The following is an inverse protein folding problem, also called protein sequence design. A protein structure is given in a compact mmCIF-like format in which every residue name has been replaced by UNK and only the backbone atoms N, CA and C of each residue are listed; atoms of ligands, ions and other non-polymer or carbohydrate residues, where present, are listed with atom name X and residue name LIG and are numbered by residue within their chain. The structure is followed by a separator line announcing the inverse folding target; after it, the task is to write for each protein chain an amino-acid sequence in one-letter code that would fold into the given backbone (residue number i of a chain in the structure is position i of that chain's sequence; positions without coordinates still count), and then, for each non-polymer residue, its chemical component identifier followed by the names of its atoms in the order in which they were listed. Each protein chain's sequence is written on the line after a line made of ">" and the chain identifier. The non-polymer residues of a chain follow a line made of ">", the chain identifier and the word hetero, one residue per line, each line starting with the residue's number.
data_IF_312153408741
#
_entry.id   IF_312153408741
#
_cell.length_a   1.000
_cell.length_b   1.000
_cell.length_c   1.000
_cell.angle_alpha   90.00
_cell.angle_beta   90.00
_cell.angle_gamma   90.00
#
_symmetry.space_group_name_H-M   'P 1'
#
loop_
_entity.id
_entity.type
_entity.pdbx_description
1 polymer ?
#
# COMPACT_ATOMS: atom_id res chain seq x y z
N UNK A 1 -0.33 -3.47 10.08
CA UNK A 1 -0.74 -3.67 8.97
C UNK A 1 -0.14 -3.52 7.91
N UNK A 2 -0.41 -4.38 6.21
CA UNK A 2 0.02 -4.29 4.89
C UNK A 2 -0.91 -3.85 4.12
N UNK A 3 -0.39 -2.65 3.21
CA UNK A 3 -0.99 -2.32 1.81
C UNK A 3 -0.17 -2.43 0.83
N UNK A 4 -1.06 -2.85 0.30
CA UNK A 4 -0.37 -3.44 -1.30
C UNK A 4 -0.98 -2.42 -2.36
N UNK A 5 -0.60 -1.20 -3.37
CA UNK A 5 -1.45 -0.83 -4.23
C UNK A 5 -1.41 0.95 -3.55
N UNK A 6 -1.26 1.76 -3.73
CA UNK A 6 -1.47 3.38 -4.05
C UNK A 6 -2.01 3.96 -4.98
N UNK A 7 -2.10 3.55 -6.05
CA UNK A 7 -1.87 4.03 -7.41
C UNK A 7 -3.49 3.72 -7.33
N UNK A 8 -4.67 4.78 -8.43
CA UNK A 8 -6.11 4.82 -8.62
C UNK A 8 -6.50 3.80 -9.42
N UNK A 9 -5.05 3.19 -10.22
CA UNK A 9 -5.62 1.81 -10.66
C UNK A 9 -4.01 1.48 -11.12
N UNK A 10 -3.65 0.24 -11.87
CA UNK A 10 -2.31 -0.29 -12.27
C UNK A 10 -1.65 0.14 -13.81
N UNK A 11 -0.37 0.38 -13.26
CA UNK A 11 0.87 0.79 -14.81
C UNK A 11 0.38 2.27 -14.64
N UNK A 12 0.72 3.04 -13.30
CA UNK A 12 0.77 4.63 -12.98
C UNK A 12 1.23 4.64 -11.66
N UNK A 13 2.16 5.92 -11.88
CA UNK A 13 2.21 6.66 -10.61
C UNK A 13 1.41 7.64 -10.02
N UNK A 14 -0.66 7.82 -10.78
CA UNK A 14 -1.41 8.78 -10.72
C UNK A 14 -2.27 8.31 -9.33
N UNK A 15 -1.77 8.91 -8.27
CA UNK A 15 -2.71 8.55 -6.76
C UNK A 15 -3.93 10.11 -6.93
N UNK A 16 -4.45 10.89 -8.05
CA UNK A 16 -5.40 11.46 -7.71
C UNK A 16 -6.57 10.98 -7.73
N UNK A 17 -7.18 10.68 -6.69
CA UNK A 17 -8.83 10.44 -6.48
C UNK A 17 -8.46 8.65 -6.16
N UNK A 18 -6.74 8.47 -5.34
CA UNK A 18 -6.66 6.93 -5.57
C UNK A 18 -8.12 6.82 -3.92
N UNK A 19 -8.21 5.86 -3.99
CA UNK A 19 -8.88 5.27 -3.11
C UNK A 19 -7.55 5.14 -1.19
N UNK A 20 -6.58 4.80 -1.35
CA UNK A 20 -5.60 4.70 -0.91
C UNK A 20 -5.53 5.69 0.40
N UNK A 21 -5.71 6.99 -0.44
CA UNK A 21 -6.06 8.48 0.09
C UNK A 21 -6.94 8.53 1.47
N UNK A 22 -7.60 8.25 0.89
CA UNK A 22 -8.92 7.77 2.16
C UNK A 22 -8.76 6.67 3.14
N UNK A 23 -7.77 5.70 2.92
CA UNK A 23 -8.51 4.45 3.19
C UNK A 23 -7.33 4.63 4.63
N UNK A 24 -6.07 5.26 4.09
CA UNK A 24 -4.82 4.72 4.89
C UNK A 24 -5.07 5.79 6.36
N UNK A 25 -5.41 7.14 6.31
CA UNK A 25 -5.56 7.95 6.56
C UNK A 25 -6.44 7.30 7.93
N UNK A 26 -7.78 6.65 7.62
CA UNK A 26 -8.77 6.26 8.44
C UNK A 26 -8.31 5.31 8.95
N UNK A 27 -7.49 4.06 8.73
CA UNK A 27 -6.97 3.00 9.42
C UNK A 27 -5.76 3.75 10.26
N UNK A 28 -4.86 4.69 9.75
CA UNK A 28 -3.96 5.02 10.77
C UNK A 28 -4.49 6.26 11.89
N UNK A 29 -5.88 6.96 11.92
CA UNK A 29 -6.74 7.37 12.45
C UNK A 29 -7.38 6.44 14.35
N UNK A 30 -7.83 5.29 13.52
CA UNK A 30 -8.07 3.82 14.06
C UNK A 30 -7.18 3.25 14.84
N UNK A 31 -5.78 4.16 14.81
CA UNK A 31 -4.75 3.55 15.70
C UNK A 31 -3.76 2.05 15.01
N UNK A 32 -3.64 2.14 13.48
CA UNK A 32 -3.16 1.39 12.63
C UNK A 32 -1.80 1.87 11.90
N UNK A 33 -0.85 0.88 12.56
CA UNK A 33 0.63 0.98 12.07
C UNK A 33 0.88 1.10 10.33
N UNK A 34 0.82 1.50 9.50
CA UNK A 34 0.62 0.85 8.08
C UNK A 34 1.78 1.21 7.22
N UNK A 35 2.39 -0.39 6.98
CA UNK A 35 3.46 -0.62 6.52
C UNK A 35 2.72 -0.87 4.72
N UNK A 36 3.37 -0.13 3.65
CA UNK A 36 3.40 -0.05 2.01
C UNK A 36 4.08 -0.25 0.69
N UNK A 37 3.66 -0.50 0.34
CA UNK A 37 4.05 -1.01 -1.15
C UNK A 37 3.42 -0.37 -2.18
N UNK A 38 3.94 0.05 -3.34
CA UNK A 38 3.43 0.21 -4.46
C UNK A 38 4.86 0.23 -5.81
N UNK A 39 4.55 0.26 -6.69
CA UNK A 39 5.40 -0.15 -7.66
C UNK A 39 5.57 1.00 -8.41
N UNK A 40 4.98 2.17 -8.76
CA UNK A 40 5.00 3.58 -9.30
C UNK A 40 4.93 4.73 -8.58
N UNK A 41 3.58 4.43 -7.24
CA UNK A 41 3.16 5.15 -6.85
C UNK A 41 3.53 6.01 -5.36
N UNK A 42 4.85 5.44 -4.99
CA UNK A 42 5.21 5.29 -3.77
C UNK A 42 5.80 6.70 -3.14
N UNK A 43 6.61 6.91 -4.37
CA UNK A 43 7.25 9.10 -4.27
C UNK A 43 6.24 9.94 -4.23
N UNK A 44 5.16 9.99 -5.31
CA UNK A 44 4.21 10.06 -5.50
C UNK A 44 3.60 10.59 -3.80
N UNK A 45 3.38 9.41 -3.19
CA UNK A 45 2.02 9.44 -2.28
C UNK A 45 2.89 9.62 -1.22
N UNK A 46 4.13 9.68 -0.40
CA UNK A 46 5.06 10.23 0.65
C UNK A 46 4.79 11.05 1.28
N UNK A 47 4.34 12.51 0.14
CA UNK A 47 4.09 13.77 0.39
C UNK A 47 2.53 13.80 1.64
N UNK A 48 1.66 13.08 0.92
CA UNK A 48 0.40 12.64 1.76
C UNK A 48 0.22 11.93 2.61
N UNK A 49 0.69 10.72 2.57
CA UNK A 49 0.54 10.11 3.40
C UNK A 49 1.96 9.83 4.59
N UNK A 50 1.41 10.56 5.28
CA UNK A 50 2.85 10.76 6.72
C UNK A 50 2.77 9.72 8.12
N UNK A 51 3.51 9.31 8.02
CA UNK A 51 3.22 8.22 9.31
C UNK A 51 3.20 7.02 8.98
N UNK A 52 3.35 6.40 7.25
CA UNK A 52 3.62 4.73 6.59
C UNK A 52 5.04 4.68 6.30
N UNK A 53 4.99 3.84 6.50
CA UNK A 53 6.58 2.78 6.37
C UNK A 53 6.31 2.00 4.91
N UNK A 54 7.18 2.95 4.38
CA UNK A 54 7.13 2.55 2.34
C UNK A 54 8.55 1.20 2.68
N UNK A 55 7.82 0.20 2.04
CA UNK A 55 8.70 -1.09 2.20
C UNK A 55 9.31 -0.89 0.47
N UNK A 56 10.05 -1.24 0.13
CA UNK A 56 10.86 -1.83 -1.13
C UNK A 56 10.38 -3.56 -1.90
N UNK A 57 9.28 -3.94 -1.22
CA UNK A 57 8.86 -5.01 -1.93
C UNK A 57 7.47 -5.25 -1.24
N UNK A 58 6.60 -6.07 -1.99
CA UNK A 58 4.86 -6.81 -1.23
C UNK A 58 5.10 -7.26 0.14
N UNK A 59 6.28 -8.19 0.30
CA UNK A 59 6.32 -9.07 1.44
C UNK A 59 7.16 -8.49 2.42
N UNK A 60 8.41 -7.45 2.25
CA UNK A 60 8.38 -6.20 3.02
C UNK A 60 7.70 -5.76 4.05
N UNK A 61 6.47 -4.97 2.91
CA UNK A 61 5.25 -4.59 3.41
C UNK A 61 4.34 -5.87 4.45
N UNK A 62 4.28 -7.12 4.31
CA UNK A 62 3.53 -8.13 4.47
C UNK A 62 4.13 -8.73 6.00
N UNK A 63 5.50 -8.01 6.14
CA UNK A 63 6.35 -9.08 7.52
C UNK A 63 5.93 -8.42 8.69
N UNK A 64 5.38 -9.18 9.92
CA UNK A 64 5.41 -8.43 11.11
C UNK A 64 3.76 -7.78 10.90
N UNK A 65 2.69 -8.18 9.95
CA UNK A 65 1.41 -7.28 9.68
C UNK A 65 0.82 -8.00 10.38
N UNK A 66 -0.54 -7.81 11.23
CA UNK A 66 -1.58 -8.39 11.16
C UNK A 66 -2.65 -9.09 10.46
N UNK A 67 -2.24 -7.90 9.52
CA UNK A 67 -3.52 -8.10 7.66
C UNK A 67 -2.55 -7.43 6.88
N UNK A 68 -3.14 -7.79 5.79
CA UNK A 68 -2.96 -7.40 4.36
C UNK A 68 -3.98 -6.94 3.81
N UNK A 69 -4.29 -5.87 2.98
CA UNK A 69 -4.79 -5.28 1.89
C UNK A 69 -4.39 -4.90 0.73
N UNK A 70 -5.44 -5.46 -0.47
CA UNK A 70 -4.65 -4.99 -2.04
C UNK A 70 -6.14 -4.01 -2.11
N UNK A 71 -4.97 -2.99 -2.49
CA UNK A 71 -6.09 -2.06 -3.25
C UNK A 71 -6.15 -1.65 -4.16
N UNK A 72 -4.90 -1.65 -5.11
CA UNK A 72 -4.50 -1.91 -6.72
C UNK A 72 -4.13 -3.16 -7.28
N UNK A 73 -4.94 -3.91 -7.93
CA UNK A 73 -4.34 -4.47 -8.90
C UNK A 73 -3.36 -4.92 -9.96
N UNK A 74 -2.20 -4.92 -9.16
CA UNK A 74 -0.85 -4.34 -9.87
C UNK A 74 -0.43 -6.51 -10.45
N UNK A 75 -0.32 -6.48 -11.72
CA UNK A 75 0.15 -7.88 -12.12
C UNK A 75 1.32 -8.76 -11.03
N UNK A 76 2.23 -7.95 -10.50
CA UNK A 76 2.93 -8.61 -9.52
C UNK A 76 2.43 -9.21 -8.38
N UNK A 77 1.05 -8.67 -8.01
CA UNK A 77 0.33 -9.29 -6.93
C UNK A 77 -0.29 -10.15 -7.35
N UNK A 78 -0.73 -10.39 -8.20
CA UNK A 78 -1.18 -11.84 -8.71
C UNK A 78 -0.38 -13.35 -8.65
N UNK A 79 0.76 -12.87 -8.84
CA UNK A 79 1.58 -13.67 -8.20
C UNK A 79 2.79 -14.01 -7.11
N UNK A 80 1.70 -13.44 -6.15
CA UNK A 80 2.47 -13.42 -4.74
C UNK A 80 2.25 -15.06 -4.00
N UNK A 81 3.50 -15.29 -3.68
CA UNK A 81 3.08 -16.64 -2.54
C UNK A 81 2.34 -16.05 -1.41
N UNK A 82 1.45 -16.87 -0.80
CA UNK A 82 0.51 -16.55 0.08
C UNK A 82 0.45 -17.30 1.35
N UNK A 83 1.65 -18.67 0.89
CA UNK A 83 1.88 -19.58 1.44
C UNK A 83 2.03 -19.15 2.63
N UNK A 84 2.32 -19.55 3.96
CA UNK A 84 3.03 -19.78 5.38
C UNK A 84 3.97 -20.54 5.36
#
# INVERSE_FOLDING_TARGET
>A
MAVLGIAFKPNTDDIREAPSLTAIPALQAAGATIRAHDPQAAEAAKPLLPGVTWCASPYAAAEGADGLVIMTEWNEYRALNLAT
#
